data_IF_797333977834
#
_entry.id   IF_797333977834
#
_cell.length_a   1.000
_cell.length_b   1.000
_cell.length_c   1.000
_cell.angle_alpha   90.00
_cell.angle_beta   90.00
_cell.angle_gamma   90.00
#
_symmetry.space_group_name_H-M   'P 1'
#
loop_
_entity.id
_entity.type
_entity.pdbx_description
1 polymer ?
#
# COMPACT_ATOMS: atom_id res chain seq x y z
N UNK A 1 -26.31 3.08 -4.26
CA UNK A 1 -25.59 2.98 -5.13
C UNK A 1 -24.46 3.55 -4.53
N UNK A 2 -22.94 3.13 -4.92
CA UNK A 2 -22.30 3.37 -4.46
C UNK A 2 -21.76 4.30 -5.38
N UNK A 3 -20.98 5.43 -5.00
CA UNK A 3 -20.20 6.86 -5.83
C UNK A 3 -18.93 7.00 -5.57
N UNK A 4 -18.03 6.49 -6.52
CA UNK A 4 -16.11 6.73 -6.26
C UNK A 4 -16.41 7.92 -6.64
N UNK A 5 -15.01 8.31 -6.20
CA UNK A 5 -14.16 9.51 -6.94
C UNK A 5 -13.55 9.27 -8.33
N UNK A 6 -13.62 10.10 -9.11
CA UNK A 6 -12.61 9.80 -10.58
C UNK A 6 -11.15 9.45 -10.18
N UNK A 7 -10.58 8.66 -11.47
CA UNK A 7 -9.05 8.63 -11.15
C UNK A 7 -8.48 9.92 -10.87
N UNK A 8 -8.44 10.52 -11.61
CA UNK A 8 -8.13 12.25 -11.66
C UNK A 8 -8.79 12.73 -10.25
N UNK A 9 -9.65 13.16 -9.72
CA UNK A 9 -9.87 13.08 -8.63
C UNK A 9 -8.63 12.59 -7.36
N UNK A 10 -8.37 11.33 -7.23
CA UNK A 10 -7.62 10.42 -6.66
C UNK A 10 -6.64 10.75 -6.70
N UNK A 11 -5.70 10.78 -7.72
CA UNK A 11 -4.70 11.45 -8.44
C UNK A 11 -4.30 12.65 -7.53
N UNK A 12 -4.50 13.87 -7.65
CA UNK A 12 -4.92 15.21 -7.11
C UNK A 12 -4.45 14.63 -5.78
N UNK A 13 -5.75 14.23 -5.19
CA UNK A 13 -5.63 14.06 -3.58
C UNK A 13 -3.98 13.53 -3.30
N UNK A 14 -3.70 12.46 -4.00
CA UNK A 14 -2.46 11.83 -3.09
C UNK A 14 -1.02 12.80 -3.54
N UNK A 15 -1.20 13.49 -4.72
CA UNK A 15 0.00 14.40 -5.46
C UNK A 15 -0.43 15.49 -4.03
N UNK A 16 -1.68 15.75 -3.44
CA UNK A 16 -1.32 17.14 -2.29
C UNK A 16 -1.30 16.60 -1.01
N UNK A 17 -1.26 15.37 -0.74
CA UNK A 17 -0.29 14.51 0.70
C UNK A 17 -1.79 14.06 1.36
N UNK A 18 -2.89 13.90 0.24
CA UNK A 18 -3.75 13.03 1.11
C UNK A 18 -3.68 11.67 1.40
N UNK A 19 -4.47 11.17 2.09
CA UNK A 19 -4.82 9.64 2.48
C UNK A 19 -6.06 9.38 1.50
N UNK A 20 -6.09 8.66 1.24
CA UNK A 20 -7.36 7.78 -0.09
C UNK A 20 -7.58 6.67 -0.11
N UNK A 21 -8.44 6.15 0.10
CA UNK A 21 -9.12 4.54 0.11
C UNK A 21 -9.32 4.27 -1.10
N UNK A 22 -8.81 3.35 -1.60
CA UNK A 22 -9.14 2.63 -2.85
C UNK A 22 -9.32 0.76 -2.60
N UNK A 23 -10.31 0.94 -3.22
CA UNK A 23 -11.34 -0.59 -3.54
C UNK A 23 -10.72 -1.18 -4.84
N UNK A 24 -9.88 -2.90 -4.42
CA UNK A 24 -9.97 -3.46 -5.56
C UNK A 24 -11.34 -3.81 -6.13
N UNK A 25 -11.34 -4.97 -7.60
CA UNK A 25 -12.32 -5.61 -7.84
C UNK A 25 -13.54 -6.54 -6.69
N UNK A 26 -14.40 -6.41 -6.79
CA UNK A 26 -15.22 -7.70 -6.20
C UNK A 26 -15.01 -8.46 -6.19
N UNK A 27 -14.73 -8.92 -7.40
CA UNK A 27 -14.50 -10.29 -7.83
C UNK A 27 -13.04 -10.99 -7.55
N UNK A 28 -11.61 -9.87 -7.17
CA UNK A 28 -10.81 -10.58 -6.07
C UNK A 28 -10.99 -10.15 -5.38
N UNK A 29 -10.37 -9.39 -4.17
CA UNK A 29 -10.28 -9.42 -3.23
C UNK A 29 -11.49 -8.53 -2.53
N UNK A 30 -12.41 -7.55 -2.99
CA UNK A 30 -13.10 -6.84 -2.40
C UNK A 30 -12.49 -6.16 -1.68
N UNK A 31 -11.20 -5.61 -1.04
CA UNK A 31 -11.23 -5.10 0.37
C UNK A 31 -9.93 -3.61 -0.07
N UNK A 32 -10.26 -2.72 1.12
CA UNK A 32 -10.12 -1.22 0.67
C UNK A 32 -8.76 -1.17 1.50
N UNK A 33 -8.34 -0.53 0.73
CA UNK A 33 -6.39 0.03 1.37
C UNK A 33 -6.24 1.09 1.48
N UNK A 34 -5.56 1.40 2.51
CA UNK A 34 -5.69 3.06 2.96
C UNK A 34 -4.08 3.74 2.21
N UNK A 35 -3.70 4.47 1.15
CA UNK A 35 -2.56 4.85 0.90
C UNK A 35 -2.34 6.00 0.70
N UNK A 36 -1.16 6.37 0.87
CA UNK A 36 -0.91 8.09 0.72
C UNK A 36 0.28 7.62 -0.11
N UNK A 37 1.26 8.65 -1.09
CA UNK A 37 2.47 8.92 -1.51
C UNK A 37 3.44 9.12 -0.11
N UNK A 38 4.48 8.31 -1.09
CA UNK A 38 5.82 7.72 0.25
C UNK A 38 6.24 9.10 0.44
N UNK A 39 6.31 9.15 -0.18
CA UNK A 39 6.83 11.21 -0.10
C UNK A 39 6.38 11.88 1.56
N UNK A 40 4.82 11.65 1.36
CA UNK A 40 4.09 12.08 2.71
C UNK A 40 3.97 11.35 3.51
N UNK A 41 4.53 10.24 4.09
CA UNK A 41 4.61 8.66 4.73
C UNK A 41 5.44 9.32 5.93
N UNK A 42 4.52 10.45 6.66
CA UNK A 42 5.33 11.38 8.02
C UNK A 42 4.78 10.30 9.18
N UNK A 43 5.08 10.46 10.18
CA UNK A 43 4.74 9.64 11.43
C UNK A 43 2.84 10.22 12.01
N UNK A 44 2.50 10.74 11.50
CA UNK A 44 0.80 11.68 11.78
C UNK A 44 0.53 10.60 10.51
N UNK A 45 0.85 10.42 9.52
CA UNK A 45 0.35 9.75 8.43
C UNK A 45 0.43 8.28 8.88
N UNK A 46 1.09 7.58 9.04
CA UNK A 46 1.40 6.38 9.30
C UNK A 46 0.82 5.76 10.24
N UNK A 47 0.64 6.87 11.65
CA UNK A 47 0.24 6.55 12.87
C UNK A 47 -1.08 6.17 12.85
N UNK A 48 -1.89 7.23 11.53
CA UNK A 48 -3.06 7.05 11.18
C UNK A 48 -3.46 5.90 10.82
N UNK A 49 -2.75 5.10 9.81
CA UNK A 49 -2.65 3.85 9.00
C UNK A 49 -3.28 3.11 9.92
N UNK A 50 -1.81 2.85 11.00
CA UNK A 50 -2.20 1.71 11.81
C UNK A 50 -3.27 1.84 12.95
N UNK A 51 -3.37 3.12 13.49
CA UNK A 51 -4.62 3.03 14.41
C UNK A 51 -6.06 3.27 13.87
N UNK A 52 -6.38 3.17 12.95
CA UNK A 52 -7.78 3.08 11.91
C UNK A 52 -7.50 2.23 10.83
N UNK A 53 -6.61 2.19 10.47
CA UNK A 53 -7.05 1.19 8.86
C UNK A 53 -6.86 0.02 9.87
N UNK A 54 -5.65 0.01 10.12
CA UNK A 54 -5.16 -1.52 10.90
C UNK A 54 -4.47 -1.88 9.96
N UNK A 55 -4.02 -3.66 10.00
CA UNK A 55 -3.32 -4.46 8.98
C UNK A 55 -2.36 -4.09 8.62
N UNK A 56 -1.22 -4.80 7.26
CA UNK A 56 -0.15 -4.58 7.30
C UNK A 56 0.31 -3.49 6.56
N UNK A 57 1.32 -2.58 7.36
CA UNK A 57 1.63 -1.82 6.50
C UNK A 57 2.61 -2.49 5.62
N UNK A 58 2.43 -1.73 4.06
CA UNK A 58 3.15 -2.21 2.99
C UNK A 58 3.81 -0.46 2.20
N UNK A 59 5.12 -0.92 1.75
CA UNK A 59 5.79 -0.15 0.98
C UNK A 59 5.92 -0.88 -0.80
N UNK A 60 5.18 -0.86 -1.51
CA UNK A 60 5.34 -1.00 -3.20
C UNK A 60 6.91 -0.51 -3.39
N UNK A 61 7.27 -0.83 -4.13
CA UNK A 61 8.90 -0.41 -4.56
C UNK A 61 9.55 -1.06 -5.84
N UNK A 62 10.30 -0.50 -6.41
CA UNK A 62 11.09 -1.15 -7.66
C UNK A 62 11.80 -1.97 -7.39
N UNK A 63 12.43 -3.01 -7.55
CA UNK A 63 13.35 -4.34 -7.27
C UNK A 63 15.22 -3.36 -7.09
N UNK A 64 14.88 -2.30 -7.92
CA UNK A 64 16.12 -2.05 -7.49
C UNK A 64 16.63 -1.30 -6.24
N UNK A 65 15.69 -0.56 -5.48
CA UNK A 65 15.70 -0.20 -4.37
C UNK A 65 15.39 -1.08 -3.70
N UNK A 66 15.24 -2.58 -3.53
CA UNK A 66 15.30 -3.52 -2.36
C UNK A 66 16.52 -4.15 -2.58
N UNK A 67 17.29 -4.17 -4.20
CA UNK A 67 18.13 -4.63 -3.73
C UNK A 67 19.18 -3.48 -3.58
N UNK A 68 18.83 -2.45 -3.58
CA UNK A 68 20.33 -1.34 -3.15
C UNK A 68 19.70 -1.25 -1.09
N UNK A 69 18.63 -1.28 -0.42
CA UNK A 69 18.79 -1.69 0.65
C UNK A 69 18.80 -2.79 1.22
N UNK A 70 19.53 -3.83 0.51
CA UNK A 70 19.88 -5.19 0.73
C UNK A 70 18.43 -6.23 1.77
N UNK A 71 17.17 -5.91 1.10
CA UNK A 71 15.96 -7.00 1.42
C UNK A 71 16.21 -8.05 0.98
N UNK A 72 15.83 -8.73 1.32
CA UNK A 72 15.22 -10.29 1.45
C UNK A 72 13.88 -11.03 1.44
N UNK A 73 13.81 -11.98 0.49
CA UNK A 73 12.53 -11.97 0.16
C UNK A 73 12.18 -12.61 1.37
N UNK A 74 10.81 -12.38 2.04
CA UNK A 74 10.03 -13.15 2.75
C UNK A 74 10.58 -14.48 3.23
N UNK A 75 9.85 -14.90 2.19
CA UNK A 75 9.74 -16.57 1.61
C UNK A 75 10.60 -17.01 0.55
N UNK A 76 11.56 -18.14 0.35
CA UNK A 76 12.33 -17.96 -1.09
C UNK A 76 11.22 -18.69 -2.42
N UNK A 77 10.09 -19.42 -1.27
CA UNK A 77 8.87 -20.17 -2.45
C UNK A 77 7.63 -19.23 -2.13
N UNK A 78 7.09 -18.56 -2.68
CA UNK A 78 5.97 -17.69 -2.61
C UNK A 78 4.74 -18.84 -2.93
N UNK A 79 4.25 -18.71 -1.26
CA UNK A 79 2.90 -19.73 -1.53
C UNK A 79 1.77 -19.30 -1.22
N UNK A 80 1.63 -17.71 -1.30
CA UNK A 80 0.65 -16.69 -1.24
C UNK A 80 -0.15 -17.05 -2.73
N UNK A 81 -2.10 -17.26 -2.17
CA UNK A 81 -2.91 -16.78 -3.35
C UNK A 81 -2.62 -16.30 -4.52
N UNK A 82 -2.33 -15.56 -4.32
CA UNK A 82 -2.49 -14.08 -4.79
C UNK A 82 -0.89 -13.86 -5.56
N UNK A 83 0.20 -14.52 -5.25
CA UNK A 83 0.89 -13.89 -5.46
C UNK A 83 2.27 -13.23 -4.95
N UNK A 84 1.54 -12.69 -4.23
CA UNK A 84 2.17 -11.29 -3.86
C UNK A 84 3.56 -11.78 -3.21
N UNK A 85 4.56 -10.84 -3.91
CA UNK A 85 5.90 -11.05 -3.38
C UNK A 85 6.43 -9.95 -2.41
N UNK A 86 6.02 -9.97 -0.79
CA UNK A 86 6.78 -9.76 0.30
C UNK A 86 8.60 -9.93 0.51
N UNK A 87 9.15 -8.67 0.97
CA UNK A 87 10.39 -9.25 1.66
C UNK A 87 10.51 -9.26 2.69
N UNK A 88 11.44 -9.36 3.55
CA UNK A 88 11.55 -9.44 4.95
C UNK A 88 10.78 -8.08 5.78
N UNK A 89 10.25 -8.19 6.72
CA UNK A 89 9.82 -7.07 7.32
C UNK A 89 10.78 -5.98 8.30
N UNK A 90 10.32 -4.43 8.40
CA UNK A 90 11.83 -3.69 8.81
C UNK A 90 10.96 -2.68 9.69
N UNK A 91 11.67 -2.56 10.26
CA UNK A 91 11.30 -0.83 11.19
C UNK A 91 10.75 -0.09 10.90
#
# INVERSE_FOLDING_TARGET
>A
MKEFNSVEEVIEAVRGGKIVVVMDDEDRENEGDVICAAEFATPENVNFMASYAKGLICMPMHVDYVEKLGLDMMCSVNTDNHGTAFTESID
#
